data_IF_867871454729
#
_entry.id   IF_867871454729
#
_cell.length_a   1.000
_cell.length_b   1.000
_cell.length_c   1.000
_cell.angle_alpha   90.00
_cell.angle_beta   90.00
_cell.angle_gamma   90.00
#
_symmetry.space_group_name_H-M   'P 1'
#
loop_
_entity.id
_entity.type
_entity.pdbx_description
1 polymer ?
#
# COMPACT_ATOMS: atom_id res chain seq x y z
N UNK A 1 13.27 19.07 6.24
CA UNK A 1 13.08 20.05 7.43
C UNK A 1 13.29 19.81 8.87
N UNK A 2 13.89 19.37 10.08
CA UNK A 2 13.71 19.31 11.29
C UNK A 2 12.27 19.97 12.01
N UNK A 3 11.38 18.92 12.75
CA UNK A 3 10.58 19.42 13.86
C UNK A 3 11.30 19.73 15.03
N UNK A 4 12.15 21.04 15.40
CA UNK A 4 12.70 21.16 16.88
C UNK A 4 11.39 21.01 17.85
N UNK A 5 11.67 20.10 19.52
CA UNK A 5 11.27 19.88 19.89
C UNK A 5 10.84 20.85 20.70
N UNK A 6 9.38 21.48 21.26
CA UNK A 6 8.68 22.10 21.88
C UNK A 6 10.25 22.78 23.36
N UNK A 7 10.68 23.99 23.36
CA UNK A 7 11.32 24.45 24.31
C UNK A 7 10.83 24.14 25.93
N UNK A 8 11.28 23.15 26.58
CA UNK A 8 10.70 22.96 27.88
C UNK A 8 8.98 23.87 28.57
N UNK A 9 8.40 23.85 28.25
CA UNK A 9 6.79 24.68 28.18
C UNK A 9 5.86 24.24 28.75
N UNK A 10 5.41 24.40 29.88
CA UNK A 10 4.25 24.30 30.85
C UNK A 10 2.63 24.36 29.88
N UNK A 11 2.64 24.59 28.77
CA UNK A 11 1.41 25.12 28.27
C UNK A 11 1.45 23.91 27.00
N UNK A 12 0.19 23.69 27.94
CA UNK A 12 -0.79 22.20 26.98
C UNK A 12 -0.81 22.48 25.71
N UNK A 13 -0.95 23.70 25.31
CA UNK A 13 -1.33 23.97 23.60
C UNK A 13 0.06 23.63 22.44
N UNK A 14 0.72 24.04 22.83
CA UNK A 14 2.24 24.11 22.54
C UNK A 14 3.11 23.09 22.15
N UNK A 15 2.72 21.97 23.44
CA UNK A 15 2.35 21.00 23.47
C UNK A 15 1.77 19.80 22.81
N UNK A 16 0.93 19.84 22.35
CA UNK A 16 -0.17 19.66 21.37
C UNK A 16 0.42 19.93 19.65
N UNK A 17 0.35 20.79 19.71
CA UNK A 17 0.24 21.83 18.24
C UNK A 17 1.43 21.27 18.10
N UNK A 18 2.52 20.56 18.87
CA UNK A 18 3.99 20.00 18.26
C UNK A 18 3.74 18.69 18.26
N UNK A 19 3.08 18.12 19.23
CA UNK A 19 2.52 16.11 19.02
C UNK A 19 1.74 16.19 17.68
N UNK A 20 0.81 17.39 17.26
CA UNK A 20 -0.29 17.12 15.68
C UNK A 20 0.88 17.33 15.11
N UNK A 21 2.42 18.53 15.01
CA UNK A 21 3.16 18.60 14.13
C UNK A 21 4.16 17.42 13.70
N UNK A 22 4.51 17.29 14.67
CA UNK A 22 5.06 15.83 14.86
C UNK A 22 4.16 14.34 14.36
N UNK A 23 3.02 13.93 14.62
CA UNK A 23 2.26 12.92 13.61
C UNK A 23 2.06 13.25 12.39
N UNK A 24 1.94 14.39 11.94
CA UNK A 24 1.99 15.07 10.37
C UNK A 24 3.15 14.33 9.91
N UNK A 25 3.88 14.50 10.74
CA UNK A 25 5.74 14.42 9.68
C UNK A 25 6.12 12.63 10.59
N UNK A 26 5.37 12.11 11.29
CA UNK A 26 6.10 10.58 11.83
C UNK A 26 4.74 9.91 11.19
N UNK A 27 3.90 10.26 11.08
CA UNK A 27 2.97 9.41 9.79
C UNK A 27 4.25 9.15 9.31
N UNK A 28 4.69 7.94 8.83
CA UNK A 28 5.06 7.22 7.51
C UNK A 28 3.60 7.31 7.16
N UNK A 29 3.52 8.72 5.97
CA UNK A 29 2.33 8.63 5.48
C UNK A 29 1.45 7.22 5.32
N UNK A 30 0.52 6.87 6.00
CA UNK A 30 -0.20 5.72 5.71
C UNK A 30 -1.00 5.61 4.81
N UNK A 31 -0.43 5.95 3.27
CA UNK A 31 -0.94 5.58 2.23
C UNK A 31 -1.86 4.36 1.80
N UNK A 32 -2.91 4.17 1.76
CA UNK A 32 -3.89 2.84 1.64
C UNK A 32 -4.77 3.04 0.44
N UNK A 33 -5.12 1.61 -0.04
CA UNK A 33 -6.45 1.68 -0.89
C UNK A 33 -7.01 0.57 -1.20
N UNK A 34 -7.99 0.04 -1.31
CA UNK A 34 -8.83 -0.94 -1.71
C UNK A 34 -9.89 -1.29 -2.59
N UNK A 35 -9.85 -2.30 -3.30
CA UNK A 35 -11.06 -2.71 -4.34
C UNK A 35 -11.06 -3.95 -4.00
N UNK A 36 -12.32 -4.53 -4.56
CA UNK A 36 -13.23 -5.46 -4.89
C UNK A 36 -12.55 -6.57 -5.92
N UNK A 37 -11.88 -7.15 -5.87
CA UNK A 37 -11.76 -7.80 -7.56
C UNK A 37 -11.57 -9.38 -7.50
N UNK A 38 -12.24 -10.13 -8.83
CA UNK A 38 -12.27 -11.00 -8.92
C UNK A 38 -10.82 -11.69 -10.11
N UNK A 39 -10.09 -12.04 -9.45
CA UNK A 39 -9.03 -12.52 -10.62
C UNK A 39 -9.16 -13.66 -11.70
N UNK A 40 -8.78 -13.55 -12.89
CA UNK A 40 -9.04 -14.66 -13.86
C UNK A 40 -8.57 -15.75 -13.11
N UNK A 41 -9.09 -16.83 -13.63
CA UNK A 41 -8.45 -18.21 -14.08
C UNK A 41 -7.31 -17.98 -14.24
N UNK A 42 -6.30 -17.99 -13.74
CA UNK A 42 -4.77 -18.18 -13.44
C UNK A 42 -4.26 -19.87 -14.21
N UNK A 43 -3.72 -19.67 -15.84
CA UNK A 43 -3.42 -20.96 -16.00
C UNK A 43 -1.78 -20.69 -15.51
N UNK A 44 -1.02 -22.40 -15.77
CA UNK A 44 0.32 -22.40 -15.81
C UNK A 44 1.33 -21.46 -16.14
N UNK A 45 2.04 -20.28 -15.61
CA UNK A 45 3.15 -19.11 -15.80
C UNK A 45 2.17 -18.33 -16.30
N UNK A 46 0.70 -17.78 -16.11
CA UNK A 46 -0.50 -16.77 -16.18
C UNK A 46 -0.08 -15.95 -15.46
N UNK A 47 -0.87 -14.37 -15.45
CA UNK A 47 -0.81 -13.97 -14.47
C UNK A 47 -1.72 -12.54 -14.66
N UNK A 48 -2.45 -12.00 -13.68
CA UNK A 48 -3.60 -10.63 -13.86
C UNK A 48 -2.97 -9.82 -12.91
N UNK A 49 -3.38 -8.60 -13.16
CA UNK A 49 -3.15 -7.27 -12.98
C UNK A 49 -4.54 -6.18 -12.65
N UNK A 50 -4.59 -5.27 -11.61
CA UNK A 50 -5.20 -4.54 -10.94
C UNK A 50 -5.01 -3.54 -10.44
N UNK A 51 -5.27 -2.13 -10.84
CA UNK A 51 -4.91 -0.80 -10.55
C UNK A 51 -5.44 -0.88 -9.62
N UNK A 52 -5.23 -0.39 -8.36
CA UNK A 52 -5.45 0.80 -7.07
C UNK A 52 -5.76 2.01 -6.71
N UNK A 53 -6.83 2.93 -6.55
CA UNK A 53 -6.32 4.01 -6.14
C UNK A 53 -5.83 4.39 -4.99
N UNK A 54 -4.74 4.84 -4.38
CA UNK A 54 -4.02 4.96 -3.37
C UNK A 54 -3.56 6.90 -3.47
N UNK A 55 -4.61 7.41 -3.31
CA UNK A 55 -4.37 9.02 -3.25
C UNK A 55 -3.00 9.58 -2.49
N UNK A 56 -2.25 10.11 -2.95
CA UNK A 56 -0.88 10.59 -2.18
C UNK A 56 0.30 9.82 -2.78
N UNK A 57 0.20 8.71 -3.50
CA UNK A 57 1.23 7.83 -4.12
C UNK A 57 2.37 8.70 -5.10
N UNK A 58 3.09 8.02 -4.91
CA UNK A 58 4.34 8.98 -6.44
C UNK A 58 5.12 8.02 -6.99
N UNK A 59 5.40 7.45 -7.87
CA UNK A 59 6.03 6.59 -8.83
C UNK A 59 7.96 6.46 -8.13
N UNK A 60 7.72 5.55 -7.90
CA UNK A 60 8.88 4.87 -6.94
C UNK A 60 9.03 4.90 -5.87
N UNK A 61 7.81 5.19 -4.97
CA UNK A 61 7.51 5.03 -3.61
C UNK A 61 7.33 3.10 -3.39
N UNK A 62 7.49 2.86 -2.05
CA UNK A 62 7.23 1.76 -2.10
C UNK A 62 6.30 1.00 -1.50
N UNK A 63 5.51 -0.17 -2.21
CA UNK A 63 4.16 -0.52 -2.42
C UNK A 63 4.12 -2.00 -1.75
N UNK A 64 2.94 -2.38 -0.73
CA UNK A 64 3.06 -3.38 -0.52
C UNK A 64 1.33 -3.91 -0.84
N UNK A 65 1.31 -5.05 -1.01
CA UNK A 65 -0.42 -5.64 -1.53
C UNK A 65 -0.33 -6.52 -0.36
N UNK A 66 -1.89 -7.14 0.29
CA UNK A 66 -2.72 -8.15 0.65
C UNK A 66 -4.24 -8.53 0.42
N UNK A 67 -4.67 -9.41 0.05
CA UNK A 67 -5.74 -9.82 -0.26
C UNK A 67 -6.95 -10.87 0.83
N UNK A 68 -7.87 -11.09 0.79
CA UNK A 68 -9.46 -11.21 2.00
C UNK A 68 -8.86 -12.49 1.32
N UNK A 69 -8.83 -12.83 0.49
CA UNK A 69 -8.60 -15.09 0.53
C UNK A 69 -7.35 -15.27 0.17
N UNK A 70 -7.45 -16.53 0.50
CA UNK A 70 -6.04 -17.30 0.33
C UNK A 70 -5.35 -17.62 -0.88
N UNK A 71 -4.14 -17.16 -1.45
CA UNK A 71 -3.23 -16.82 -2.17
C UNK A 71 -2.62 -18.19 -2.61
N UNK A 72 -2.43 -19.60 -1.96
CA UNK A 72 -1.94 -20.59 -1.49
C UNK A 72 -1.04 -20.72 -3.31
N UNK A 73 -0.22 -20.96 -3.03
CA UNK A 73 0.25 -20.85 -4.51
C UNK A 73 0.92 -19.93 -5.33
N UNK A 74 0.15 -18.40 -5.12
CA UNK A 74 0.41 -17.07 -6.25
C UNK A 74 1.54 -16.23 -5.51
N UNK A 75 1.91 -16.18 -6.45
CA UNK A 75 2.70 -14.82 -5.85
C UNK A 75 1.88 -13.10 -5.84
N UNK A 76 2.62 -12.40 -5.12
CA UNK A 76 1.73 -10.87 -5.31
C UNK A 76 2.38 -10.02 -5.28
N UNK A 77 2.84 -9.02 -6.80
CA UNK A 77 3.71 -8.13 -6.51
C UNK A 77 3.09 -6.61 -6.56
N UNK A 78 3.52 -5.59 -5.65
CA UNK A 78 2.86 -4.32 -5.94
C UNK A 78 3.54 -3.39 -6.26
N UNK A 79 3.51 -2.26 -6.70
CA UNK A 79 4.18 -1.09 -7.27
C UNK A 79 3.47 0.12 -7.51
N UNK A 80 4.06 1.39 -7.35
CA UNK A 80 3.28 2.78 -8.06
C UNK A 80 3.68 2.77 -9.15
N UNK A 81 2.62 2.37 -10.14
CA UNK A 81 2.77 2.53 -11.53
C UNK A 81 2.55 4.17 -12.30
N UNK A 82 1.92 4.98 -11.52
CA UNK A 82 1.30 6.16 -11.69
C UNK A 82 1.09 7.13 -10.94
N UNK A 83 0.72 8.26 -10.64
CA UNK A 83 0.56 9.20 -9.65
C UNK A 83 -1.17 8.67 -8.97
N UNK A 84 -1.19 8.55 -7.43
CA UNK A 84 -2.24 8.05 -6.73
C UNK A 84 -2.59 6.60 -7.11
N UNK A 85 -1.60 5.42 -8.18
CA UNK A 85 -2.06 4.61 -8.48
C UNK A 85 -0.90 3.47 -8.36
N UNK A 86 -1.64 2.15 -7.78
CA UNK A 86 -0.62 1.00 -7.62
C UNK A 86 -1.37 -0.08 -8.53
N UNK A 87 -0.22 -0.64 -9.36
CA UNK A 87 -0.68 -1.86 -9.70
C UNK A 87 0.20 -2.98 -8.86
N UNK A 88 -0.90 -3.98 -8.87
CA UNK A 88 -1.04 -4.90 -7.85
C UNK A 88 -1.04 -6.32 -9.50
N UNK A 89 -0.21 -7.16 -9.64
CA UNK A 89 -0.14 -8.51 -9.94
C UNK A 89 0.01 -9.07 -8.92
N UNK A 90 -1.01 -10.75 -9.40
CA UNK A 90 -0.61 -11.72 -9.01
C UNK A 90 -0.49 -12.99 -10.16
N UNK A 91 0.58 -13.68 -9.55
CA UNK A 91 1.37 -14.84 -10.68
C UNK A 91 1.41 -15.87 -10.43
N UNK A 92 0.55 -16.97 -11.51
CA UNK A 92 1.22 -18.09 -10.85
C UNK A 92 2.00 -18.83 -11.80
N UNK A 93 3.07 -19.38 -10.93
CA UNK A 93 4.26 -20.09 -10.67
C UNK A 93 4.02 -21.96 -10.89
N UNK A 94 3.07 -22.51 -10.60
CA UNK A 94 3.01 -23.19 -10.19
C UNK A 94 2.49 -24.30 -11.82
N UNK A 95 2.60 -25.36 -11.59
CA UNK A 95 2.01 -26.32 -12.95
C UNK A 95 0.38 -26.94 -13.21
N UNK A 96 -0.51 -26.01 -12.44
CA UNK A 96 -1.29 -25.81 -12.70
C UNK A 96 -2.81 -24.90 -12.37
N UNK A 97 -3.41 -24.66 -12.79
CA UNK A 97 -4.08 -23.59 -13.20
C UNK A 97 -4.84 -23.50 -11.72
N UNK A 98 -5.35 -22.09 -10.86
CA UNK A 98 -5.71 -21.83 -9.96
C UNK A 98 -6.86 -20.47 -10.13
N UNK A 99 -7.90 -21.02 -9.40
CA UNK A 99 -8.81 -20.24 -9.72
C UNK A 99 -9.36 -19.51 -8.27
N UNK A 100 -9.35 -18.47 -7.60
CA UNK A 100 -9.32 -17.66 -6.94
C UNK A 100 -10.66 -16.77 -6.91
N UNK A 101 -12.05 -16.98 -5.83
CA UNK A 101 -12.83 -16.24 -5.85
C UNK A 101 -12.79 -14.75 -6.16
N UNK A 102 -13.70 -14.12 -6.05
CA UNK A 102 -13.77 -12.52 -5.77
C UNK A 102 -13.46 -12.57 -4.36
N UNK A 103 -12.59 -11.74 -4.11
CA UNK A 103 -12.37 -11.13 -2.55
C UNK A 103 -11.62 -9.72 -2.97
N UNK A 104 -11.20 -8.94 -1.50
CA UNK A 104 -10.55 -7.91 -1.37
C UNK A 104 -9.23 -7.84 -1.45
N UNK A 105 -8.76 -6.70 -2.61
CA UNK A 105 -7.17 -6.36 -2.15
C UNK A 105 -7.06 -5.14 -1.98
N UNK A 106 -6.33 -5.37 -0.72
CA UNK A 106 -5.66 -3.72 -0.09
C UNK A 106 -4.31 -3.62 -0.44
N UNK A 107 -4.27 -2.36 -0.49
CA UNK A 107 -2.66 -1.50 -0.67
C UNK A 107 -2.42 -0.70 0.35
N UNK A 108 -1.03 -0.84 0.86
CA UNK A 108 -0.34 0.14 1.71
C UNK A 108 0.62 0.32 0.64
N UNK A 109 1.19 1.73 0.95
CA UNK A 109 2.38 2.57 0.12
C UNK A 109 3.16 3.17 1.34
N UNK A 110 4.60 3.02 1.14
CA UNK A 110 5.37 3.43 2.13
C UNK A 110 6.26 4.63 1.48
N UNK A 111 5.93 5.95 1.58
CA UNK A 111 7.04 6.73 0.87
C UNK A 111 8.09 6.19 0.95
N UNK A 112 8.93 6.78 -0.21
CA UNK A 112 10.91 6.75 0.03
C UNK A 112 11.26 8.11 0.65
N UNK A 113 12.26 6.99 1.48
CA UNK A 113 13.01 8.28 1.73
C UNK A 113 13.92 8.78 0.81
N UNK A 114 14.24 10.13 0.85
CA UNK A 114 15.02 10.61 -0.28
C UNK A 114 16.63 11.14 0.63
#
# INVERSE_FOLDING_TARGET
MFIEAPHRTDKLEELLDWCQKLQERLLLEDLHGSVTWDPKNLTSGSHDEQNVTVTGAVMGDYAVASFSLDLTHLDVTASVTAADTVTVVISNHHDSAVDVAEGTLYVRVFRRTT
#
